data_IF_079252035720
#
_entry.id   IF_079252035720
#
_cell.length_a   1.000
_cell.length_b   1.000
_cell.length_c   1.000
_cell.angle_alpha   90.00
_cell.angle_beta   90.00
_cell.angle_gamma   90.00
#
_symmetry.space_group_name_H-M   'P 1'
#
loop_
_entity.id
_entity.type
_entity.pdbx_description
1 polymer ?
#
# COMPACT_ATOMS: atom_id res chain seq x y z
N UNK A 1 -2.08 69.99 33.81
CA UNK A 1 -1.59 70.27 32.66
C UNK A 1 -3.42 69.49 32.04
N UNK A 2 -4.18 70.71 31.81
CA UNK A 2 -5.64 71.10 31.35
C UNK A 2 -5.75 70.89 29.50
N UNK A 3 -5.76 69.47 29.37
CA UNK A 3 -5.35 69.00 27.86
C UNK A 3 -6.66 69.06 27.37
N UNK A 4 -6.55 70.92 26.31
CA UNK A 4 -6.81 71.11 25.30
C UNK A 4 -7.88 70.06 24.27
N UNK A 5 -8.96 69.77 24.82
CA UNK A 5 -9.80 68.70 24.36
C UNK A 5 -9.96 69.17 22.52
N UNK A 6 -10.04 70.53 22.22
CA UNK A 6 -9.89 70.98 20.96
C UNK A 6 -9.14 70.79 20.22
N UNK A 7 -7.85 70.69 20.63
CA UNK A 7 -6.29 70.66 20.08
C UNK A 7 -6.26 68.87 19.82
N UNK A 8 -6.77 68.06 20.89
CA UNK A 8 -6.83 66.38 20.57
C UNK A 8 -7.43 66.53 19.48
N UNK A 9 -8.80 67.08 19.29
CA UNK A 9 -9.84 66.38 18.39
C UNK A 9 -9.24 67.08 17.08
N UNK A 10 -8.53 68.28 16.88
CA UNK A 10 -8.07 68.79 15.56
C UNK A 10 -6.80 67.85 15.18
N UNK A 11 -6.03 67.48 16.25
CA UNK A 11 -4.92 66.48 15.85
C UNK A 11 -5.20 65.60 15.69
N UNK A 12 -6.41 64.45 16.02
CA UNK A 12 -7.22 63.74 15.35
C UNK A 12 -7.93 63.63 14.45
N UNK A 13 -8.86 64.42 14.13
CA UNK A 13 -8.90 64.74 12.76
C UNK A 13 -8.28 64.70 11.24
N UNK A 14 -6.98 65.24 11.90
CA UNK A 14 -5.80 65.91 10.96
C UNK A 14 -5.19 64.16 10.28
N UNK A 15 -5.14 63.47 11.42
CA UNK A 15 -4.21 61.96 11.31
C UNK A 15 -5.47 60.98 10.77
N UNK A 16 -6.72 61.07 11.04
CA UNK A 16 -7.28 60.23 10.33
C UNK A 16 -7.62 60.59 8.78
N UNK A 17 -7.34 61.87 8.59
CA UNK A 17 -7.33 62.62 7.04
C UNK A 17 -6.44 62.35 6.24
N UNK A 18 -5.32 62.28 7.11
CA UNK A 18 -4.04 61.71 6.31
C UNK A 18 -3.74 60.08 5.99
N UNK A 19 -4.43 59.36 6.92
CA UNK A 19 -4.75 58.35 7.11
C UNK A 19 -5.47 57.47 5.97
N UNK A 20 -6.54 58.20 5.35
CA UNK A 20 -7.96 57.95 4.42
C UNK A 20 -7.12 58.44 3.04
N UNK A 21 -6.16 59.80 3.28
CA UNK A 21 -5.86 59.86 1.92
C UNK A 21 -4.54 59.09 1.96
N UNK A 22 -3.74 58.64 2.45
CA UNK A 22 -2.71 57.25 1.73
C UNK A 22 -3.45 55.95 1.69
N UNK A 23 -4.63 55.57 1.95
CA UNK A 23 -5.78 54.79 2.18
C UNK A 23 -5.91 54.37 0.55
N UNK A 24 -6.54 55.87 -0.02
CA UNK A 24 -7.10 56.11 -1.28
C UNK A 24 -5.54 56.05 -1.97
N UNK A 25 -4.41 56.47 -2.00
CA UNK A 25 -3.53 56.41 -2.54
C UNK A 25 -2.90 55.04 -3.14
N UNK A 26 -3.40 54.38 -2.13
CA UNK A 26 -2.87 52.66 -2.07
C UNK A 26 -3.64 51.82 -3.30
N UNK A 27 -5.34 52.49 -2.50
CA UNK A 27 -6.26 51.87 -3.93
C UNK A 27 -6.31 52.09 -4.91
N UNK A 28 -5.53 53.11 -5.78
CA UNK A 28 -5.25 53.48 -7.28
C UNK A 28 -4.17 52.80 -7.72
N UNK A 29 -3.94 51.08 -7.56
CA UNK A 29 -3.29 50.50 -8.88
C UNK A 29 -3.29 49.15 -8.70
N UNK A 30 -5.11 48.86 -8.98
CA UNK A 30 -5.42 47.84 -9.68
C UNK A 30 -5.98 48.74 -10.98
N UNK A 31 -5.49 49.10 -11.87
CA UNK A 31 -5.83 48.33 -12.93
C UNK A 31 -5.65 47.45 -13.81
N UNK A 32 -7.14 47.04 -13.42
CA UNK A 32 -7.62 45.47 -13.82
C UNK A 32 -7.19 45.99 -15.36
N UNK A 33 -6.37 45.56 -15.94
CA UNK A 33 -5.83 44.69 -17.43
C UNK A 33 -6.76 43.75 -17.69
N UNK A 34 -7.86 43.89 -18.43
CA UNK A 34 -8.60 42.86 -18.83
C UNK A 34 -7.93 41.88 -19.13
N UNK A 35 -7.88 40.62 -18.26
CA UNK A 35 -7.36 39.31 -18.22
C UNK A 35 -8.30 38.84 -19.82
N UNK A 36 -6.90 39.15 -20.80
CA UNK A 36 -7.61 38.48 -21.76
C UNK A 36 -7.64 36.81 -21.64
N UNK A 37 -8.50 36.63 -21.53
CA UNK A 37 -9.41 35.31 -21.06
C UNK A 37 -8.70 34.25 -22.78
N UNK A 38 -7.77 33.67 -22.22
CA UNK A 38 -7.04 32.20 -22.87
C UNK A 38 -8.16 32.75 -24.42
N UNK A 39 -7.28 33.39 -25.32
CA UNK A 39 -7.96 33.57 -26.28
C UNK A 39 -7.92 32.34 -27.77
N UNK A 40 -9.13 31.86 -28.15
CA UNK A 40 -9.04 30.95 -28.93
C UNK A 40 -8.36 31.12 -30.17
N UNK A 41 -7.94 30.15 -30.98
CA UNK A 41 -7.25 30.03 -31.89
C UNK A 41 -8.39 30.51 -33.21
N UNK A 42 -9.92 31.10 -32.60
CA UNK A 42 -10.69 31.20 -34.30
C UNK A 42 -11.10 32.72 -33.62
N UNK A 43 -10.47 33.65 -32.68
CA UNK A 43 -10.87 34.80 -32.71
C UNK A 43 -9.49 35.59 -32.82
N UNK A 44 -8.56 34.91 -32.67
CA UNK A 44 -7.19 35.78 -32.93
C UNK A 44 -6.80 35.77 -34.49
N UNK A 45 -6.67 37.01 -34.91
CA UNK A 45 -6.65 37.36 -36.34
C UNK A 45 -5.02 37.67 -36.66
N UNK A 46 -4.18 37.18 -37.66
CA UNK A 46 -2.75 37.55 -38.38
C UNK A 46 -2.59 38.24 -39.50
N UNK A 47 -1.72 39.11 -40.02
CA UNK A 47 -1.48 39.17 -41.12
C UNK A 47 -0.41 38.18 -41.71
N UNK A 48 -1.31 37.69 -43.39
CA UNK A 48 -0.55 36.92 -44.24
C UNK A 48 -0.18 37.35 -45.13
N UNK A 49 1.17 37.13 -46.04
CA UNK A 49 2.03 37.18 -46.98
C UNK A 49 2.25 36.59 -47.88
N UNK A 50 1.17 35.96 -48.04
CA UNK A 50 0.45 35.15 -49.35
C UNK A 50 1.55 33.90 -49.78
N UNK A 51 2.98 34.03 -50.14
CA UNK A 51 3.71 32.43 -50.04
C UNK A 51 4.40 32.07 -48.53
N UNK A 52 4.56 30.91 -48.48
CA UNK A 52 5.65 30.46 -47.61
C UNK A 52 6.69 29.26 -48.16
N UNK A 53 7.75 29.32 -47.69
CA UNK A 53 8.55 28.43 -48.23
C UNK A 53 8.39 26.71 -47.23
N UNK A 54 7.84 26.93 -45.80
CA UNK A 54 7.86 25.54 -45.07
C UNK A 54 6.85 25.96 -44.48
N UNK A 55 5.97 24.85 -43.68
CA UNK A 55 5.00 25.08 -43.01
C UNK A 55 5.31 25.51 -41.38
N UNK A 56 6.84 25.48 -41.16
CA UNK A 56 7.40 26.25 -40.17
C UNK A 56 7.21 27.68 -40.37
N UNK A 57 7.84 27.90 -41.40
CA UNK A 57 8.05 29.56 -41.72
C UNK A 57 6.41 30.01 -40.88
N UNK A 58 5.23 29.51 -42.09
CA UNK A 58 4.29 30.19 -41.14
C UNK A 58 3.97 29.86 -39.75
N UNK A 59 3.91 28.53 -38.87
CA UNK A 59 3.60 28.23 -37.67
C UNK A 59 4.71 29.62 -36.68
N UNK A 60 6.33 30.01 -37.12
CA UNK A 60 6.80 30.82 -36.93
C UNK A 60 6.53 32.21 -37.05
N UNK A 61 5.85 32.34 -38.09
CA UNK A 61 4.97 33.79 -38.66
C UNK A 61 3.82 33.94 -37.27
N UNK A 62 2.80 33.22 -37.41
CA UNK A 62 1.93 33.18 -36.30
C UNK A 62 2.64 33.50 -34.56
N UNK A 63 3.56 32.46 -34.22
CA UNK A 63 4.28 32.51 -32.86
C UNK A 63 4.78 34.12 -32.75
N UNK A 64 5.10 34.74 -33.67
CA UNK A 64 5.91 36.26 -33.79
C UNK A 64 4.67 37.04 -33.52
N UNK A 65 3.27 37.03 -33.99
CA UNK A 65 2.09 37.97 -34.27
C UNK A 65 1.39 37.49 -33.00
N UNK A 66 1.25 36.31 -32.19
CA UNK A 66 0.70 35.85 -31.58
C UNK A 66 1.39 35.11 -30.03
N UNK A 67 0.39 35.19 -29.18
CA UNK A 67 0.82 34.33 -27.57
C UNK A 67 0.79 32.49 -28.10
N UNK A 68 0.67 32.41 -28.97
CA UNK A 68 0.58 30.55 -29.62
C UNK A 68 2.07 30.33 -29.71
N UNK A 69 2.40 28.80 -29.58
CA UNK A 69 3.47 28.14 -28.97
C UNK A 69 3.19 26.80 -30.07
N UNK A 70 3.77 26.53 -31.31
CA UNK A 70 3.40 25.21 -31.72
C UNK A 70 3.88 24.15 -31.65
N UNK A 71 3.98 23.11 -30.92
CA UNK A 71 4.72 21.56 -30.46
C UNK A 71 3.95 20.46 -31.91
N UNK A 72 5.40 20.28 -32.89
CA UNK A 72 5.58 19.46 -33.63
C UNK A 72 6.63 18.57 -33.94
N UNK A 73 6.92 17.42 -34.24
CA UNK A 73 7.54 16.37 -34.27
C UNK A 73 8.49 16.32 -35.64
N UNK A 74 9.71 16.23 -36.05
CA UNK A 74 10.18 16.40 -37.06
C UNK A 74 10.00 15.55 -38.13
N UNK A 75 8.83 14.71 -38.33
CA UNK A 75 8.43 14.41 -39.51
C UNK A 75 7.87 16.02 -40.42
N UNK A 76 7.80 16.85 -39.86
CA UNK A 76 7.75 17.74 -40.75
C UNK A 76 8.68 18.44 -42.04
N UNK A 77 10.10 18.29 -41.90
CA UNK A 77 11.10 18.08 -42.63
C UNK A 77 10.60 17.68 -44.05
N UNK A 78 10.73 16.55 -44.28
CA UNK A 78 9.51 16.12 -45.10
C UNK A 78 8.48 17.16 -45.91
N UNK A 79 7.95 18.09 -45.71
CA UNK A 79 6.73 18.88 -45.93
C UNK A 79 7.55 20.41 -46.86
N UNK A 80 8.13 19.95 -47.77
CA UNK A 80 8.84 21.09 -47.91
C UNK A 80 8.32 21.36 -49.36
N UNK A 81 7.09 22.13 -49.63
CA UNK A 81 6.45 22.93 -50.71
C UNK A 81 5.82 23.90 -50.59
N UNK A 82 5.85 24.98 -51.53
CA UNK A 82 5.37 26.17 -51.93
C UNK A 82 4.55 26.30 -51.03
N UNK A 83 3.37 26.95 -49.86
CA UNK A 83 2.52 26.77 -49.45
C UNK A 83 2.09 28.14 -49.81
N UNK A 84 1.01 28.49 -50.40
CA UNK A 84 -0.17 29.48 -51.19
C UNK A 84 -1.22 29.81 -49.90
N UNK A 85 -1.42 30.49 -49.62
CA UNK A 85 -2.21 30.79 -48.47
C UNK A 85 -2.81 32.33 -49.00
N UNK A 86 -4.00 32.59 -48.97
CA UNK A 86 -4.43 33.69 -49.25
C UNK A 86 -4.01 35.06 -48.61
N UNK A 87 -3.52 35.92 -48.80
CA UNK A 87 -3.04 37.36 -48.24
C UNK A 87 -3.88 38.14 -47.53
N UNK A 88 -3.84 38.83 -46.10
CA UNK A 88 -4.73 39.85 -45.64
C UNK A 88 -4.67 39.56 -44.21
N UNK A 89 -5.66 39.90 -43.75
CA UNK A 89 -6.26 40.13 -42.12
C UNK A 89 -6.87 38.22 -42.18
N UNK A 90 -5.93 37.48 -41.67
CA UNK A 90 -7.19 35.60 -41.73
C UNK A 90 -7.01 35.37 -40.01
N UNK A 91 -8.37 34.98 -39.24
CA UNK A 91 -7.87 34.32 -38.02
C UNK A 91 -7.56 33.08 -38.24
N UNK A 92 -6.32 33.06 -37.33
CA UNK A 92 -5.65 31.79 -37.12
C UNK A 92 -6.20 30.58 -37.48
N UNK A 93 -7.35 30.42 -36.75
CA UNK A 93 -8.24 29.32 -37.09
C UNK A 93 -8.42 28.91 -38.38
N UNK A 94 -8.67 29.56 -39.35
CA UNK A 94 -9.08 29.08 -40.50
C UNK A 94 -7.46 29.01 -41.14
N UNK A 95 -6.37 30.20 -41.20
CA UNK A 95 -5.31 29.44 -41.63
C UNK A 95 -5.21 27.78 -41.26
N UNK A 96 -4.97 27.15 -39.88
CA UNK A 96 -5.03 26.16 -39.68
C UNK A 96 -5.75 25.38 -40.16
N UNK A 97 -7.17 25.66 -40.58
CA UNK A 97 -7.84 24.54 -41.15
C UNK A 97 -7.14 24.29 -42.59
N UNK A 98 -7.33 25.15 -43.41
CA UNK A 98 -6.73 25.37 -44.71
C UNK A 98 -5.64 24.41 -44.74
N UNK A 99 -4.57 24.99 -43.86
CA UNK A 99 -3.31 23.59 -43.74
C UNK A 99 -3.69 22.32 -43.65
N UNK A 100 -4.58 21.90 -42.48
CA UNK A 100 -5.22 20.98 -41.75
C UNK A 100 -5.94 19.86 -43.04
N UNK A 101 -6.37 20.69 -44.30
CA UNK A 101 -6.91 20.21 -45.66
C UNK A 101 -5.91 19.74 -46.43
N UNK A 102 -4.81 21.14 -46.55
CA UNK A 102 -4.12 20.60 -47.54
C UNK A 102 -3.25 19.34 -46.95
N UNK A 103 -2.10 19.46 -45.86
CA UNK A 103 -1.64 18.55 -45.49
C UNK A 103 -2.16 17.47 -44.27
N UNK A 104 -3.12 16.91 -44.50
CA UNK A 104 -3.93 16.04 -43.25
C UNK A 104 -3.12 16.33 -41.68
N UNK A 105 -3.38 16.99 -41.48
CA UNK A 105 -2.71 17.62 -40.10
C UNK A 105 -3.88 17.74 -39.14
N UNK A 106 -3.46 17.60 -37.75
CA UNK A 106 -4.69 17.84 -36.71
C UNK A 106 -3.67 18.53 -36.32
N UNK A 107 -5.06 19.81 -35.59
CA UNK A 107 -4.29 20.64 -34.69
C UNK A 107 -5.20 20.52 -33.43
N UNK A 108 -4.56 20.49 -32.35
CA UNK A 108 -4.97 20.50 -31.08
C UNK A 108 -4.52 21.93 -30.55
N UNK A 109 -5.49 22.32 -30.06
CA UNK A 109 -5.04 23.45 -28.52
C UNK A 109 -5.64 23.38 -27.72
N UNK A 110 -3.70 23.41 -26.72
CA UNK A 110 -4.66 23.81 -25.32
C UNK A 110 -3.41 24.66 -24.79
N UNK A 111 -4.53 26.08 -23.96
CA UNK A 111 -3.97 27.01 -24.03
C UNK A 111 -4.12 27.63 -24.87
N UNK A 112 -1.94 28.35 -24.56
CA UNK A 112 -1.39 28.69 -25.74
C UNK A 112 -1.01 27.84 -26.76
N UNK A 113 -0.80 26.24 -26.09
CA UNK A 113 -0.11 25.56 -27.31
C UNK A 113 -0.80 25.16 -28.13
N UNK A 114 -0.39 24.53 -29.35
CA UNK A 114 -0.81 24.00 -30.28
C UNK A 114 0.18 23.32 -30.86
N UNK A 115 -0.77 21.68 -30.71
CA UNK A 115 0.07 20.44 -30.90
C UNK A 115 -0.23 19.89 -32.16
N UNK A 116 0.60 19.63 -33.10
CA UNK A 116 0.33 19.24 -34.46
C UNK A 116 1.33 18.06 -35.06
N UNK A 117 -0.28 17.01 -35.33
CA UNK A 117 -0.09 15.86 -35.42
C UNK A 117 -0.78 15.12 -36.93
N UNK A 118 0.21 14.24 -37.96
CA UNK A 118 -0.35 13.71 -39.07
C UNK A 118 -1.85 12.64 -38.57
N UNK A 119 -2.66 12.61 -39.86
CA UNK A 119 -3.69 12.00 -39.68
C UNK A 119 -3.70 10.75 -40.82
N UNK A 120 -4.02 9.40 -40.40
CA UNK A 120 -4.03 8.62 -41.48
C UNK A 120 -5.02 8.84 -42.06
N UNK A 121 -5.51 8.54 -43.55
CA UNK A 121 -6.19 8.91 -44.58
C UNK A 121 -7.64 8.58 -44.27
N UNK A 122 -8.20 7.34 -43.18
CA UNK A 122 -9.33 7.01 -43.31
C UNK A 122 -10.18 7.84 -41.67
N UNK A 123 -9.45 8.97 -41.22
CA UNK A 123 -9.97 9.56 -40.42
C UNK A 123 -10.19 11.16 -40.02
N UNK A 124 -10.19 11.90 -41.62
CA UNK A 124 -9.97 13.07 -42.02
C UNK A 124 -11.91 13.39 -41.99
N UNK A 125 -12.40 14.04 -41.15
CA UNK A 125 -13.54 14.63 -41.38
C UNK A 125 -13.50 15.55 -42.14
N UNK A 126 -15.02 15.71 -43.19
CA UNK A 126 -14.71 17.25 -44.33
C UNK A 126 -14.63 18.39 -43.72
N UNK A 127 -14.82 18.50 -42.62
CA UNK A 127 -14.52 20.23 -42.21
C UNK A 127 -13.34 20.64 -41.28
N UNK A 128 -12.31 19.48 -41.40
CA UNK A 128 -11.09 19.61 -40.53
C UNK A 128 -10.78 19.62 -39.40
N UNK A 129 -9.66 19.12 -38.85
CA UNK A 129 -9.42 18.77 -37.23
C UNK A 129 -8.90 20.41 -36.93
N UNK A 130 -9.66 20.92 -36.22
CA UNK A 130 -9.04 21.71 -35.00
C UNK A 130 -10.04 21.43 -33.80
N UNK A 131 -9.17 21.12 -32.81
CA UNK A 131 -9.75 20.86 -31.48
C UNK A 131 -9.38 21.89 -30.41
N UNK A 132 -10.24 23.17 -29.86
CA UNK A 132 -9.72 23.76 -28.77
C UNK A 132 -10.29 23.22 -27.58
N UNK A 133 -9.69 22.80 -27.00
CA UNK A 133 -9.43 22.36 -25.53
C UNK A 133 -9.31 23.53 -24.57
N UNK A 134 -10.52 23.90 -24.09
CA UNK A 134 -10.33 25.13 -22.56
C UNK A 134 -9.97 24.49 -21.69
N UNK A 135 -9.10 24.89 -20.37
CA UNK A 135 -9.10 24.07 -19.63
C UNK A 135 -9.44 25.27 -17.80
N UNK A 136 -10.59 24.77 -17.14
CA UNK A 136 -10.36 25.32 -15.82
C UNK A 136 -9.47 25.03 -14.91
N UNK A 137 -9.66 25.91 -13.85
CA UNK A 137 -8.37 25.27 -12.45
C UNK A 137 -10.32 25.28 -11.65
N UNK A 138 -10.15 23.85 -11.12
CA UNK A 138 -10.94 23.32 -10.43
C UNK A 138 -9.81 23.34 -8.92
N UNK A 139 -10.65 24.29 -7.61
CA UNK A 139 -10.02 23.76 -6.19
C UNK A 139 -10.99 23.50 -5.18
N UNK A 140 -10.56 22.66 -3.99
CA UNK A 140 -11.50 22.21 -3.02
C UNK A 140 -10.56 21.71 -2.07
N UNK A 141 -11.64 21.25 -1.28
CA UNK A 141 -11.22 21.15 0.51
C UNK A 141 -11.58 19.04 0.24
N UNK A 142 -10.67 18.29 0.44
CA UNK A 142 -10.95 17.01 1.11
C UNK A 142 -11.08 16.94 2.49
N UNK A 143 -12.02 16.64 3.38
CA UNK A 143 -12.08 15.95 4.71
C UNK A 143 -12.94 14.75 4.78
N UNK A 144 -12.54 14.11 5.84
CA UNK A 144 -12.91 13.09 6.51
C UNK A 144 -14.20 13.57 6.98
N UNK A 145 -15.36 11.95 6.84
CA UNK A 145 -16.60 11.92 7.39
C UNK A 145 -16.33 12.23 9.16
N UNK A 146 -15.56 11.67 9.43
CA UNK A 146 -15.23 11.07 11.25
C UNK A 146 -15.40 12.47 11.72
N UNK A 147 -13.96 12.79 11.68
CA UNK A 147 -13.81 14.33 12.25
C UNK A 147 -14.11 15.52 11.52
N UNK A 148 -14.48 15.59 10.27
CA UNK A 148 -14.08 16.88 9.48
C UNK A 148 -12.34 17.25 9.24
N UNK A 149 -11.85 16.86 9.45
CA UNK A 149 -10.57 16.93 9.53
C UNK A 149 -10.33 17.26 8.07
N UNK A 150 -8.96 17.86 7.78
CA UNK A 150 -8.58 17.67 5.98
C UNK A 150 -7.55 16.93 5.56
N UNK A 151 -7.55 15.86 5.24
CA UNK A 151 -7.61 14.40 4.30
C UNK A 151 -6.11 15.17 3.22
N UNK A 152 -4.96 14.80 3.86
CA UNK A 152 -3.67 15.30 3.41
C UNK A 152 -3.64 13.61 2.27
N UNK A 153 -2.69 13.67 1.03
CA UNK A 153 -2.72 12.88 -0.01
C UNK A 153 -4.01 11.68 -0.71
N UNK A 154 -4.72 12.96 -1.07
CA UNK A 154 -5.59 12.47 -1.27
C UNK A 154 -5.63 12.17 -2.85
N UNK A 155 -5.82 11.40 -3.91
CA UNK A 155 -5.60 11.50 -5.35
C UNK A 155 -6.91 11.90 -5.70
N UNK A 156 -6.62 13.11 -6.69
CA UNK A 156 -7.73 13.92 -7.68
C UNK A 156 -7.67 13.73 -9.06
N UNK A 157 -8.59 13.18 -9.29
CA UNK A 157 -7.81 12.81 -10.99
C UNK A 157 -9.30 13.21 -11.81
N UNK A 158 -9.08 13.71 -13.04
CA UNK A 158 -10.19 13.48 -14.02
C UNK A 158 -10.41 11.65 -14.63
N UNK A 159 -11.38 11.76 -14.53
CA UNK A 159 -12.66 10.00 -14.80
C UNK A 159 -12.10 10.30 -16.61
N UNK A 160 -11.31 8.99 -16.90
CA UNK A 160 -10.41 8.70 -17.59
C UNK A 160 -9.40 9.11 -18.69
N UNK A 161 -8.99 9.96 -17.51
CA UNK A 161 -7.27 10.33 -18.17
C UNK A 161 -6.45 10.23 -17.05
N UNK A 162 -5.22 10.45 -17.37
CA UNK A 162 -4.05 10.36 -16.41
C UNK A 162 -3.99 11.85 -14.96
N UNK A 163 -4.58 13.07 -16.08
CA UNK A 163 -4.62 14.16 -15.36
C UNK A 163 -5.35 14.51 -13.43
N UNK A 164 -4.30 14.68 -13.17
CA UNK A 164 -4.87 14.58 -11.81
C UNK A 164 -3.58 15.17 -10.54
N UNK A 165 -4.40 15.19 -9.47
CA UNK A 165 -3.01 16.60 -8.74
C UNK A 165 -3.71 15.63 -6.95
N UNK A 166 -2.72 15.73 -5.96
CA UNK A 166 -2.82 15.30 -4.35
C UNK A 166 -2.86 16.88 -3.57
N UNK A 167 -4.08 15.85 -2.59
CA UNK A 167 -4.36 17.17 -1.57
C UNK A 167 -2.90 17.65 -0.44
N UNK A 168 -2.77 18.59 0.03
CA UNK A 168 -1.98 18.91 0.24
C UNK A 168 -1.99 18.46 2.39
N UNK A 169 -1.11 19.22 3.12
CA UNK A 169 -1.00 18.75 4.70
C UNK A 169 -2.55 19.48 5.01
N UNK A 170 -3.50 19.69 4.63
CA UNK A 170 -4.60 20.33 5.15
C UNK A 170 -5.92 20.41 4.34
N UNK A 171 -5.60 19.35 2.99
CA UNK A 171 -6.38 18.79 2.83
C UNK A 171 -7.08 19.73 1.05
N UNK A 172 -6.43 20.63 1.16
CA UNK A 172 -6.49 21.47 -0.22
C UNK A 172 -5.86 21.02 -1.23
N UNK A 173 -6.80 21.17 -2.45
CA UNK A 173 -6.42 20.96 -3.89
C UNK A 173 -6.50 21.66 -5.18
N UNK A 174 -5.99 21.36 -5.82
CA UNK A 174 -5.91 22.60 -7.31
C UNK A 174 -5.21 22.01 -8.19
N UNK A 175 -6.49 21.50 -9.36
CA UNK A 175 -6.27 20.97 -10.47
C UNK A 175 -6.97 22.06 -12.01
N UNK A 176 -6.24 21.49 -12.88
CA UNK A 176 -6.39 22.26 -14.03
C UNK A 176 -7.37 20.87 -15.00
N UNK A 177 -8.47 21.05 -15.23
CA UNK A 177 -9.56 20.26 -15.81
C UNK A 177 -10.14 20.93 -17.43
N UNK A 178 -10.05 19.80 -18.59
CA UNK A 178 -10.94 20.06 -19.48
C UNK A 178 -12.09 20.60 -19.26
N UNK A 179 -12.61 21.45 -20.16
CA UNK A 179 -13.96 21.54 -19.98
C UNK A 179 -15.00 21.11 -20.36
N UNK A 180 -14.27 20.01 -21.33
CA UNK A 180 -14.98 18.67 -21.74
C UNK A 180 -15.47 17.61 -20.33
N UNK A 181 -14.62 17.74 -19.94
CA UNK A 181 -14.70 16.75 -18.67
C UNK A 181 -15.48 16.93 -17.37
N UNK A 182 -16.39 16.34 -17.22
CA UNK A 182 -17.21 16.38 -15.56
C UNK A 182 -17.29 15.23 -14.91
N UNK A 183 -16.17 14.63 -14.78
CA UNK A 183 -16.32 13.44 -13.02
C UNK A 183 -14.66 14.24 -12.67
N UNK A 184 -14.68 14.12 -11.21
CA UNK A 184 -13.57 14.18 -11.06
C UNK A 184 -13.63 12.76 -9.79
N UNK A 185 -12.76 11.84 -9.77
CA UNK A 185 -12.43 11.01 -8.98
C UNK A 185 -11.39 11.46 -7.67
N UNK A 186 -11.87 10.91 -6.43
CA UNK A 186 -11.39 11.17 -5.41
C UNK A 186 -10.57 9.09 -4.65
N UNK A 187 -9.28 9.21 -4.29
CA UNK A 187 -9.05 7.96 -3.96
C UNK A 187 -8.36 7.99 -3.01
N UNK A 188 -8.16 7.37 -1.52
CA UNK A 188 -7.41 7.68 -0.78
C UNK A 188 -7.32 5.92 -0.08
N UNK A 189 -6.44 5.71 0.42
CA UNK A 189 -6.08 4.53 1.07
C UNK A 189 -7.08 4.43 2.57
N UNK A 190 -7.84 3.62 2.97
CA UNK A 190 -8.82 3.64 3.77
C UNK A 190 -10.55 4.31 3.81
N UNK A 191 -10.51 4.82 2.48
CA UNK A 191 -11.47 5.33 2.31
C UNK A 191 -12.48 4.91 0.59
N UNK A 192 -13.68 5.22 1.06
CA UNK A 192 -14.19 4.52 -0.34
C UNK A 192 -14.13 6.00 -1.75
N UNK A 193 -13.73 4.77 -2.97
CA UNK A 193 -13.91 6.04 -3.77
C UNK A 193 -15.08 6.83 -4.14
N UNK A 194 -14.42 8.16 -4.13
CA UNK A 194 -15.72 9.08 -4.65
C UNK A 194 -16.10 9.82 -5.79
N UNK A 195 -16.72 9.83 -7.14
CA UNK A 195 -17.31 10.14 -8.22
C UNK A 195 -18.17 11.24 -8.18
N UNK A 196 -17.55 12.38 -8.14
CA UNK A 196 -18.02 14.31 -8.13
C UNK A 196 -18.10 14.52 -9.62
N UNK A 197 -19.79 14.96 -10.36
CA UNK A 197 -19.82 15.55 -11.06
C UNK A 197 -19.33 16.75 -10.77
N UNK A 198 -18.34 17.81 -11.99
CA UNK A 198 -17.76 18.88 -11.69
C UNK A 198 -18.33 20.31 -12.23
N UNK A 199 -19.84 19.66 -13.19
CA UNK A 199 -20.84 20.78 -13.62
C UNK A 199 -19.80 22.13 -14.36
N UNK A 200 -20.52 23.12 -14.01
CA UNK A 200 -20.06 24.23 -13.87
C UNK A 200 -19.10 24.79 -13.03
N UNK A 201 -19.13 24.06 -11.81
CA UNK A 201 -18.78 25.02 -10.49
C UNK A 201 -16.76 24.65 -10.45
N UNK A 202 -16.06 25.62 -9.54
CA UNK A 202 -14.96 25.83 -9.75
C UNK A 202 -14.20 25.84 -8.52
N UNK A 203 -14.98 25.44 -7.64
CA UNK A 203 -15.06 24.74 -6.10
C UNK A 203 -15.56 24.07 -5.77
N UNK A 204 -14.98 22.33 -5.46
CA UNK A 204 -15.89 21.68 -4.88
C UNK A 204 -15.06 20.94 -3.54
N UNK A 205 -16.00 20.93 -2.62
CA UNK A 205 -15.46 20.89 -1.53
C UNK A 205 -15.60 18.95 -1.41
N UNK A 206 -15.13 17.79 -1.11
CA UNK A 206 -15.37 16.46 -0.85
C UNK A 206 -15.00 15.98 0.48
N UNK A 207 -16.21 15.13 1.02
CA UNK A 207 -16.28 14.77 2.04
C UNK A 207 -15.99 13.20 1.98
N UNK A 208 -15.18 12.73 2.00
CA UNK A 208 -14.90 11.12 2.12
C UNK A 208 -15.09 10.36 2.83
N UNK A 209 -15.74 9.44 2.57
CA UNK A 209 -16.55 8.20 3.66
C UNK A 209 -14.85 6.90 4.10
N UNK A 210 -15.03 7.22 4.87
CA UNK A 210 -14.12 5.63 5.36
C UNK A 210 -14.84 4.23 5.32
N UNK A 211 -13.76 4.10 4.49
CA UNK A 211 -14.05 2.10 3.48
C UNK A 211 -13.94 1.55 4.67
N UNK A 212 -15.00 1.32 5.66
CA UNK A 212 -14.65 0.28 7.34
C UNK A 212 -14.90 -1.23 6.39
N UNK A 213 -15.26 -1.38 5.31
CA UNK A 213 -15.10 -2.66 4.39
C UNK A 213 -13.48 -3.20 4.53
N UNK A 214 -12.62 -2.03 4.25
CA UNK A 214 -11.22 -2.35 3.91
C UNK A 214 -10.46 -2.59 5.29
N UNK A 215 -11.15 -2.76 6.08
CA UNK A 215 -10.54 -3.22 7.77
C UNK A 215 -10.87 -4.54 7.99
N UNK A 216 -11.70 -5.09 7.10
CA UNK A 216 -11.94 -6.66 6.70
C UNK A 216 -11.16 -7.37 6.41
N UNK A 217 -10.04 -7.84 7.01
CA UNK A 217 -8.97 -8.93 6.61
C UNK A 217 -9.51 -10.18 6.05
N UNK A 218 -9.31 -9.73 4.17
CA UNK A 218 -9.63 -10.87 3.32
C UNK A 218 -9.13 -12.19 3.86
N UNK A 219 -9.45 -12.87 3.88
CA UNK A 219 -9.10 -14.52 4.09
C UNK A 219 -9.42 -15.41 2.39
N UNK A 220 -8.06 -15.99 1.98
CA UNK A 220 -8.35 -16.15 0.85
C UNK A 220 -8.23 -17.95 1.16
N UNK A 221 -9.48 -18.27 1.32
CA UNK A 221 -9.69 -19.95 1.84
C UNK A 221 -9.89 -20.57 0.16
N UNK A 222 -8.92 -21.21 -0.44
CA UNK A 222 -8.95 -22.03 -1.72
C UNK A 222 -10.34 -22.39 -2.61
N UNK A 223 -10.45 -21.59 -3.16
CA UNK A 223 -11.90 -22.16 -4.13
C UNK A 223 -13.09 -20.97 -3.89
N UNK A 224 -12.81 -20.06 -2.80
CA UNK A 224 -14.24 -19.09 -3.14
C UNK A 224 -13.81 -17.95 -2.02
N UNK A 225 -14.36 -16.72 -2.06
CA UNK A 225 -14.80 -15.63 -1.41
C UNK A 225 -15.61 -15.84 -0.32
N UNK A 226 -15.39 -15.89 0.73
CA UNK A 226 -16.36 -15.57 1.83
C UNK A 226 -15.68 -14.88 3.17
N UNK A 227 -16.79 -14.12 3.55
CA UNK A 227 -16.64 -12.67 4.44
C UNK A 227 -16.27 -13.37 5.90
N UNK A 228 -15.59 -12.61 6.69
CA UNK A 228 -15.35 -13.66 8.03
C UNK A 228 -16.75 -12.92 8.87
N UNK A 229 -17.39 -12.37 8.46
CA UNK A 229 -18.91 -12.26 8.93
C UNK A 229 -19.91 -13.30 8.73
N UNK A 230 -19.90 -14.28 7.33
CA UNK A 230 -20.30 -15.13 6.91
C UNK A 230 -20.41 -16.77 7.68
N UNK A 231 -18.60 -16.90 8.10
CA UNK A 231 -18.75 -17.94 9.42
C UNK A 231 -19.31 -17.60 10.52
N UNK A 232 -20.08 -18.10 10.50
CA UNK A 232 -20.88 -17.96 12.10
C UNK A 232 -20.26 -19.32 13.28
N UNK A 233 -18.89 -19.43 12.67
CA UNK A 233 -17.90 -20.38 13.60
C UNK A 233 -16.95 -19.56 14.01
N UNK A 234 -15.97 -20.28 15.51
CA UNK A 234 -15.09 -19.96 15.77
C UNK A 234 -13.99 -20.12 15.17
N UNK A 235 -13.60 -19.04 13.89
CA UNK A 235 -12.18 -18.92 13.19
C UNK A 235 -11.70 -18.40 14.45
N UNK A 236 -10.27 -18.56 14.37
CA UNK A 236 -9.55 -18.21 14.79
C UNK A 236 -7.97 -17.88 14.18
N UNK A 237 -7.59 -16.56 13.88
CA UNK A 237 -6.37 -16.18 12.92
C UNK A 237 -5.34 -15.60 13.91
N UNK A 238 -4.38 -15.59 13.73
CA UNK A 238 -2.89 -15.32 14.17
C UNK A 238 -2.16 -14.70 12.08
N UNK A 239 -2.14 -13.27 12.25
CA UNK A 239 -1.55 -12.37 11.88
C UNK A 239 0.06 -12.43 11.36
N UNK A 240 0.31 -12.15 10.37
CA UNK A 240 2.00 -12.45 10.57
C UNK A 240 2.94 -11.22 11.16
N UNK A 241 1.90 -10.21 12.05
CA UNK A 241 2.28 -9.30 13.18
C UNK A 241 2.77 -10.11 13.81
N UNK A 242 1.70 -10.90 14.86
CA UNK A 242 2.27 -11.60 15.93
C UNK A 242 2.93 -12.58 15.47
N UNK A 243 3.74 -12.92 14.66
CA UNK A 243 4.97 -14.12 14.11
C UNK A 243 5.78 -13.54 14.43
N UNK A 244 6.22 -12.30 13.41
CA UNK A 244 7.33 -11.26 13.33
C UNK A 244 7.99 -11.02 14.52
N UNK A 245 7.57 -10.41 15.37
CA UNK A 245 8.23 -10.60 17.37
C UNK A 245 8.62 -11.14 17.77
N UNK A 246 8.12 -12.62 17.51
CA UNK A 246 8.44 -13.81 18.49
C UNK A 246 9.97 -14.84 17.95
N UNK A 247 10.95 -14.54 18.65
CA UNK A 247 12.00 -15.37 18.58
C UNK A 247 11.86 -17.07 18.66
N UNK A 248 10.68 -17.34 17.93
CA UNK A 248 10.46 -18.76 17.69
C UNK A 248 11.25 -19.56 16.69
N UNK A 249 11.31 -20.70 16.85
CA UNK A 249 12.54 -21.96 16.12
C UNK A 249 11.32 -22.20 14.90
N UNK A 250 10.01 -22.30 15.21
CA UNK A 250 9.33 -22.71 14.49
C UNK A 250 7.65 -22.55 14.28
N UNK A 251 6.90 -22.62 13.65
CA UNK A 251 5.64 -21.71 13.58
C UNK A 251 4.47 -22.27 14.55
N UNK A 252 4.88 -23.84 14.73
CA UNK A 252 4.34 -24.41 16.20
C UNK A 252 4.33 -24.03 17.41
N UNK A 253 5.56 -23.39 17.48
CA UNK A 253 5.59 -22.64 18.81
C UNK A 253 4.49 -20.95 18.88
N UNK A 254 4.53 -20.52 18.30
CA UNK A 254 3.48 -19.39 17.82
C UNK A 254 1.58 -19.23 17.94
N UNK A 255 1.65 -20.61 17.61
CA UNK A 255 0.86 -21.35 18.01
C UNK A 255 0.27 -20.91 19.49
N UNK A 256 0.91 -21.37 20.34
CA UNK A 256 1.21 -21.87 21.88
C UNK A 256 0.38 -20.12 22.65
N UNK A 257 -0.69 -20.99 22.88
CA UNK A 257 -1.34 -19.18 23.84
C UNK A 257 -2.03 -18.41 23.10
N UNK A 258 -2.29 -18.43 21.41
CA UNK A 258 -2.53 -17.29 20.53
C UNK A 258 -3.94 -17.68 20.24
N UNK A 259 -4.28 -19.06 19.87
CA UNK A 259 -5.57 -19.16 19.83
C UNK A 259 -6.07 -19.87 20.80
N UNK A 260 -7.35 -19.42 20.79
CA UNK A 260 -8.51 -20.22 22.24
C UNK A 260 -8.67 -21.39 21.57
N UNK A 261 -8.96 -22.19 22.65
CA UNK A 261 -8.88 -23.86 22.44
C UNK A 261 -8.21 -24.29 21.40
N UNK A 262 -7.22 -23.98 20.93
CA UNK A 262 -5.71 -25.14 20.14
C UNK A 262 -5.02 -25.35 21.81
N UNK A 263 -4.42 -26.68 21.86
CA UNK A 263 -3.55 -26.71 22.80
C UNK A 263 -2.34 -27.17 21.73
N UNK A 264 -1.11 -27.25 21.91
CA UNK A 264 0.38 -27.21 21.45
C UNK A 264 1.28 -28.27 22.51
N UNK A 265 1.28 -29.14 22.53
CA UNK A 265 2.21 -29.87 23.05
C UNK A 265 3.74 -30.70 22.70
N UNK A 266 4.58 -30.21 22.72
CA UNK A 266 6.09 -31.00 22.59
C UNK A 266 5.93 -32.03 23.03
N UNK A 267 6.40 -32.66 22.04
CA UNK A 267 7.02 -34.13 22.70
C UNK A 267 8.57 -34.18 23.21
N UNK A 268 8.86 -33.55 22.99
CA UNK A 268 10.54 -33.64 23.14
C UNK A 268 11.37 -31.94 22.90
N UNK A 269 12.04 -31.91 23.98
CA UNK A 269 12.64 -30.82 23.96
C UNK A 269 13.92 -30.74 22.70
N UNK A 270 13.88 -31.73 22.21
CA UNK A 270 14.64 -32.05 21.17
C UNK A 270 14.54 -31.47 19.65
N UNK A 271 15.46 -30.26 19.43
CA UNK A 271 15.54 -29.16 17.88
C UNK A 271 14.77 -30.32 17.13
N UNK A 272 14.04 -29.73 16.07
CA UNK A 272 13.77 -30.37 14.91
C UNK A 272 12.28 -31.11 15.36
N UNK A 273 12.44 -31.87 16.47
CA UNK A 273 10.97 -32.55 16.94
C UNK A 273 9.30 -31.77 16.90
N UNK A 274 8.78 -32.42 15.62
CA UNK A 274 7.44 -31.73 15.35
C UNK A 274 6.24 -31.53 16.76
N UNK A 275 5.83 -30.28 17.04
CA UNK A 275 4.86 -30.11 17.78
C UNK A 275 3.73 -30.67 17.52
N UNK A 276 3.02 -31.72 18.78
CA UNK A 276 1.70 -32.18 18.57
C UNK A 276 0.55 -30.74 18.56
N UNK A 277 -0.18 -30.31 17.75
CA UNK A 277 -1.32 -29.29 17.89
C UNK A 277 -2.39 -30.54 17.83
N UNK A 278 -3.83 -29.45 18.51
CA UNK A 278 -5.00 -30.30 19.14
C UNK A 278 -5.75 -29.00 19.45
N UNK A 279 -6.82 -28.86 18.71
CA UNK A 279 -8.06 -28.29 18.24
C UNK A 279 -9.09 -28.61 19.33
N UNK A 280 -9.63 -28.07 20.21
CA UNK A 280 -10.65 -28.74 21.04
C UNK A 280 -11.07 -30.31 21.51
N UNK A 281 -9.10 -30.34 21.92
CA UNK A 281 -9.10 -31.24 22.55
C UNK A 281 -9.28 -33.39 21.97
N UNK A 282 -9.63 -33.96 22.48
CA UNK A 282 -9.71 -35.50 21.59
C UNK A 282 -10.65 -35.81 21.36
N UNK A 283 -10.99 -36.04 19.86
CA UNK A 283 -11.66 -36.59 19.02
C UNK A 283 -12.42 -38.36 19.24
N UNK A 284 -10.80 -38.52 19.44
CA UNK A 284 -10.59 -40.38 19.21
C UNK A 284 -9.92 -40.66 20.74
N UNK A 285 -10.05 -41.77 21.07
CA UNK A 285 -9.08 -42.71 21.88
C UNK A 285 -8.07 -43.15 21.42
N UNK A 286 -8.35 -43.76 20.36
CA UNK A 286 -7.24 -44.62 19.32
C UNK A 286 -6.92 -44.05 17.93
N UNK A 287 -7.66 -42.93 17.35
CA UNK A 287 -7.07 -42.33 16.22
C UNK A 287 -5.84 -41.41 16.47
N UNK A 288 -6.03 -40.30 14.98
CA UNK A 288 -5.17 -39.74 15.50
C UNK A 288 -5.98 -38.51 15.49
N UNK A 289 -5.27 -37.81 16.27
CA UNK A 289 -6.14 -36.15 16.97
C UNK A 289 -5.30 -35.28 16.45
N UNK A 290 -4.52 -35.16 15.30
CA UNK A 290 -3.80 -33.86 14.41
C UNK A 290 -4.84 -33.28 13.27
N UNK A 291 -4.82 -31.82 13.89
CA UNK A 291 -5.56 -31.62 12.31
C UNK A 291 -5.26 -31.58 10.97
N UNK A 292 -5.89 -31.24 10.11
CA UNK A 292 -5.66 -31.22 8.66
C UNK A 292 -4.57 -29.82 8.41
N UNK A 293 -3.58 -29.74 8.06
CA UNK A 293 -3.02 -28.65 7.51
C UNK A 293 -2.95 -28.62 6.05
N UNK A 294 -3.42 -27.20 5.77
CA UNK A 294 -3.42 -26.41 4.22
C UNK A 294 -2.46 -25.35 4.50
N UNK A 295 -1.55 -25.80 3.18
CA UNK A 295 -0.45 -24.65 3.01
C UNK A 295 -0.92 -24.24 1.65
N UNK A 296 -0.82 -22.89 1.42
CA UNK A 296 -1.58 -22.34 0.16
C UNK A 296 -2.28 -23.49 -0.88
N UNK A 297 -3.37 -23.82 0.07
CA UNK A 297 -4.49 -24.37 -0.77
C UNK A 297 -4.04 -25.97 -0.75
N UNK A 298 -2.77 -26.17 -0.29
CA UNK A 298 -2.43 -27.88 -0.67
C UNK A 298 -2.29 -28.94 0.71
N UNK A 299 -3.14 -29.86 0.84
CA UNK A 299 -3.57 -30.32 2.17
C UNK A 299 -2.27 -31.09 2.93
N UNK A 300 -1.68 -31.99 3.84
CA UNK A 300 -0.94 -32.28 4.23
C UNK A 300 -1.65 -32.94 5.54
N UNK A 301 -1.53 -34.22 5.51
CA UNK A 301 -1.88 -34.94 6.69
C UNK A 301 -0.62 -35.07 7.87
N UNK A 302 -0.88 -34.69 8.99
CA UNK A 302 -0.09 -35.12 10.00
C UNK A 302 -0.26 -36.55 10.00
N UNK A 303 0.40 -37.47 9.29
CA UNK A 303 0.64 -38.72 9.45
C UNK A 303 1.96 -39.27 10.48
N UNK A 304 2.12 -39.60 11.48
CA UNK A 304 2.78 -40.41 12.05
C UNK A 304 3.90 -41.38 11.27
N UNK A 305 4.97 -41.01 10.67
CA UNK A 305 5.84 -41.71 9.69
C UNK A 305 7.03 -42.42 10.78
N UNK A 306 6.63 -43.86 10.64
CA UNK A 306 7.29 -45.22 11.49
C UNK A 306 8.62 -44.41 12.25
N UNK A 307 8.27 -44.27 12.72
CA UNK A 307 8.46 -43.87 14.51
C UNK A 307 8.12 -42.76 15.38
N UNK A 308 7.94 -42.44 16.60
CA UNK A 308 6.85 -41.88 17.66
C UNK A 308 7.39 -40.40 17.38
N UNK A 309 7.25 -39.55 15.74
CA UNK A 309 7.47 -38.05 15.71
C UNK A 309 6.23 -38.05 14.53
N UNK A 310 5.53 -37.18 15.45
CA UNK A 310 4.39 -36.60 14.10
C UNK A 310 5.16 -35.17 13.36
N UNK A 311 5.30 -35.82 12.17
CA UNK A 311 5.95 -34.82 11.06
C UNK A 311 4.91 -33.70 10.46
N UNK A 312 4.71 -32.28 11.48
CA UNK A 312 3.81 -31.92 11.17
C UNK A 312 4.78 -30.45 9.90
N UNK A 313 3.95 -29.75 9.33
CA UNK A 313 4.42 -29.44 8.19
C UNK A 313 4.82 -28.01 8.63
N UNK A 314 4.34 -27.64 9.59
CA UNK A 314 4.64 -26.53 10.24
C UNK A 314 6.20 -26.11 11.16
N UNK A 315 6.59 -27.65 10.76
CA UNK A 315 8.40 -27.08 11.98
C UNK A 315 8.98 -27.16 10.57
N UNK A 316 8.67 -27.61 9.07
CA UNK A 316 9.23 -27.01 8.07
C UNK A 316 9.35 -25.98 7.79
N UNK A 317 8.30 -24.97 7.71
CA UNK A 317 7.83 -23.54 7.40
C UNK A 317 8.53 -22.41 8.11
N UNK A 318 9.77 -21.70 7.38
CA UNK A 318 9.85 -20.33 8.20
C UNK A 318 8.75 -19.66 8.76
N UNK A 319 8.85 -19.07 9.86
CA UNK A 319 8.29 -18.20 10.15
C UNK A 319 8.05 -16.85 9.56
N UNK A 320 9.06 -16.66 8.92
CA UNK A 320 9.24 -15.54 8.19
C UNK A 320 8.38 -15.41 6.79
N UNK A 321 8.07 -16.61 6.49
CA UNK A 321 7.24 -16.49 5.21
C UNK A 321 6.08 -17.12 5.78
N UNK A 322 5.60 -16.44 6.13
CA UNK A 322 4.05 -17.00 7.03
C UNK A 322 3.34 -15.35 6.76
N UNK A 323 2.35 -15.38 6.07
CA UNK A 323 1.51 -14.19 5.97
C UNK A 323 0.24 -14.37 6.88
N UNK A 324 -0.19 -15.70 7.22
CA UNK A 324 -1.74 -15.28 7.79
C UNK A 324 -1.68 -16.84 8.46
N UNK A 325 -1.83 -17.74 9.32
CA UNK A 325 -2.57 -18.83 9.80
C UNK A 325 -4.31 -18.71 10.28
N UNK A 326 -4.67 -19.61 9.88
CA UNK A 326 -6.16 -19.29 10.38
C UNK A 326 -6.81 -21.07 10.40
N UNK A 327 -7.38 -21.39 11.50
CA UNK A 327 -7.49 -22.49 12.43
C UNK A 327 -9.30 -22.35 12.33
N UNK A 328 -9.66 -23.70 11.70
CA UNK A 328 -10.91 -23.91 11.11
C UNK A 328 -11.51 -24.91 12.39
N UNK A 329 -12.29 -23.96 13.75
CA UNK A 329 -12.13 -25.11 14.64
C UNK A 329 -13.91 -25.81 14.31
N UNK A 330 -14.56 -25.30 13.77
CA UNK A 330 -16.36 -25.99 13.81
C UNK A 330 -16.46 -26.70 12.47
N UNK A 331 -16.97 -27.81 12.39
CA UNK A 331 -18.00 -28.48 11.44
C UNK A 331 -18.48 -27.69 10.21
N UNK A 332 -18.93 -26.61 10.15
CA UNK A 332 -19.14 -25.88 9.20
C UNK A 332 -18.64 -25.19 8.54
N UNK A 333 -17.42 -24.68 9.33
CA UNK A 333 -16.30 -23.96 8.57
C UNK A 333 -15.21 -25.35 7.75
N UNK A 334 -15.21 -26.62 8.60
CA UNK A 334 -14.38 -27.66 8.04
C UNK A 334 -14.96 -28.77 6.86
N UNK A 335 -16.67 -28.23 6.52
CA UNK A 335 -17.42 -29.29 6.16
C UNK A 335 -16.27 -29.29 4.61
N UNK A 336 -15.72 -28.63 3.81
CA UNK A 336 -15.12 -28.56 2.78
C UNK A 336 -14.22 -29.23 2.39
N UNK A 337 -13.37 -29.68 3.99
CA UNK A 337 -12.40 -30.72 3.19
C UNK A 337 -12.70 -31.95 4.21
N UNK A 338 -13.92 -31.97 4.48
CA UNK A 338 -14.48 -33.63 4.70
C UNK A 338 -14.39 -34.06 5.92
N UNK A 339 -13.87 -35.10 6.24
CA UNK A 339 -13.63 -36.13 7.09
C UNK A 339 -12.17 -35.98 7.84
N UNK A 340 -11.42 -35.61 6.69
CA UNK A 340 -10.18 -34.76 7.59
C UNK A 340 -9.85 -33.74 8.02
N UNK A 341 -10.94 -32.82 7.87
CA UNK A 341 -11.16 -31.90 9.04
C UNK A 341 -11.65 -32.32 10.38
N UNK A 342 -12.30 -33.35 10.42
CA UNK A 342 -12.91 -33.83 11.84
C UNK A 342 -12.37 -33.46 13.10
N UNK A 343 -10.69 -33.03 13.19
CA UNK A 343 -10.06 -32.61 13.69
C UNK A 343 -9.71 -31.19 13.85
N UNK A 344 -10.37 -30.25 13.17
CA UNK A 344 -10.20 -28.91 12.45
C UNK A 344 -9.29 -28.81 11.44
N UNK A 345 -8.79 -27.81 11.22
CA UNK A 345 -8.16 -27.33 9.97
C UNK A 345 -7.64 -26.53 10.51
N UNK A 346 -5.52 -26.10 9.94
CA UNK A 346 -4.87 -25.43 10.10
C UNK A 346 -4.67 -24.83 8.33
N UNK A 347 -5.27 -23.49 8.19
CA UNK A 347 -4.87 -23.08 6.85
C UNK A 347 -3.51 -21.95 6.98
N UNK A 348 -2.48 -21.99 6.17
CA UNK A 348 -0.89 -21.36 6.09
C UNK A 348 -1.20 -20.67 4.84
N UNK A 349 -1.32 -19.33 4.88
CA UNK A 349 -0.71 -19.45 3.74
C UNK A 349 0.47 -17.84 3.74
N UNK A 350 1.46 -18.55 2.95
CA UNK A 350 2.76 -17.93 2.74
C UNK A 350 2.29 -16.45 2.19
N UNK A 351 3.69 -15.37 1.75
CA UNK A 351 4.00 -14.28 1.71
C UNK A 351 4.14 -14.76 0.23
N UNK A 352 3.31 -13.73 -0.65
CA UNK A 352 3.70 -13.72 -1.99
C UNK A 352 4.23 -12.04 -2.31
N UNK A 353 4.69 -11.51 -3.83
CA UNK A 353 5.21 -10.73 -3.91
C UNK A 353 3.90 -10.07 -4.28
N UNK A 354 3.94 -8.87 -4.09
CA UNK A 354 3.44 -7.60 -4.34
C UNK A 354 4.15 -7.04 -5.82
N UNK A 355 3.12 -6.44 -6.74
CA UNK A 355 3.71 -5.91 -7.86
C UNK A 355 4.11 -4.57 -7.36
N UNK A 356 5.62 -3.76 -7.46
CA UNK A 356 6.16 -2.92 -7.06
C UNK A 356 7.37 -2.79 -7.24
N UNK A 357 8.27 -1.56 -6.49
CA UNK A 357 9.23 -2.13 -6.32
C UNK A 357 9.47 -3.10 -5.60
N UNK A 358 10.80 -3.57 -5.85
CA UNK A 358 11.46 -4.73 -5.05
C UNK A 358 11.71 -4.46 -3.75
N UNK A 359 11.09 -4.74 -2.97
CA UNK A 359 11.47 -4.75 -0.84
C UNK A 359 12.08 -5.83 -0.67
N UNK A 360 13.57 -5.31 -0.31
CA UNK A 360 14.49 -6.35 0.49
C UNK A 360 14.29 -6.58 1.86
N UNK A 361 14.55 -7.03 2.59
CA UNK A 361 14.27 -7.60 4.50
C UNK A 361 15.65 -8.12 4.82
N UNK A 362 16.44 -7.89 5.53
CA UNK A 362 17.86 -8.56 6.00
C UNK A 362 17.08 -9.08 7.78
N UNK A 363 17.18 -10.26 8.06
CA UNK A 363 17.06 -10.32 9.32
C UNK A 363 18.22 -11.81 9.42
N UNK A 364 19.25 -10.90 11.14
CA UNK A 364 19.60 -11.46 11.79
C UNK A 364 19.72 -11.89 12.90
N UNK A 365 19.98 -13.22 13.48
CA UNK A 365 19.71 -13.15 15.18
C UNK A 365 20.71 -14.50 15.59
N UNK A 366 21.60 -14.14 16.90
CA UNK A 366 22.35 -15.04 17.49
C UNK A 366 21.68 -15.14 19.09
N UNK A 367 21.82 -16.37 19.48
CA UNK A 367 20.75 -17.09 20.52
C UNK A 367 21.96 -18.16 21.39
N UNK A 368 22.35 -18.19 22.65
CA UNK A 368 22.79 -19.40 23.24
C UNK A 368 21.66 -20.08 24.00
N UNK A 369 21.27 -21.44 23.52
CA UNK A 369 20.62 -22.13 24.74
C UNK A 369 21.06 -23.13 25.50
N UNK A 370 20.84 -23.09 26.65
CA UNK A 370 21.02 -23.86 27.83
C UNK A 370 20.28 -24.49 28.89
N UNK A 371 20.29 -25.46 29.38
CA UNK A 371 19.43 -25.85 30.30
C UNK A 371 19.20 -25.53 31.28
N UNK A 372 17.49 -24.99 31.88
CA UNK A 372 17.59 -23.70 32.99
C UNK A 372 17.70 -24.42 34.24
N UNK A 373 17.69 -26.14 34.66
CA UNK A 373 18.24 -26.50 35.78
C UNK A 373 18.71 -28.14 35.17
N UNK A 374 19.90 -28.18 35.35
CA UNK A 374 20.60 -29.49 35.20
C UNK A 374 20.02 -30.07 36.97
N UNK A 375 19.66 -31.64 36.66
CA UNK A 375 19.50 -32.27 37.82
C UNK A 375 20.66 -32.12 38.89
N UNK A 376 21.05 -31.93 39.75
CA UNK A 376 21.76 -32.29 40.98
C UNK A 376 22.27 -33.55 40.91
N UNK A 377 23.62 -33.92 40.57
CA UNK A 377 24.11 -35.20 39.91
C UNK A 377 24.48 -35.34 41.20
N UNK A 378 24.58 -36.66 42.00
CA UNK A 378 25.50 -37.00 43.21
C UNK A 378 27.05 -37.17 42.31
N UNK A 379 27.87 -36.68 43.28
CA UNK A 379 29.50 -37.20 42.51
C UNK A 379 29.53 -38.80 42.87
N UNK A 380 30.64 -38.74 42.08
CA UNK A 380 31.18 -40.33 42.36
C UNK A 380 31.45 -40.80 43.55
N UNK A 381 31.77 -40.12 44.18
CA UNK A 381 31.86 -40.75 45.95
C UNK A 381 30.81 -41.39 46.53
N UNK A 382 29.58 -40.17 46.23
CA UNK A 382 28.60 -39.42 47.25
C UNK A 382 27.73 -41.14 46.42
N UNK A 383 27.63 -41.29 45.02
CA UNK A 383 26.97 -42.64 44.20
C UNK A 383 27.56 -43.82 44.87
N UNK A 384 28.88 -43.96 44.81
CA UNK A 384 29.75 -45.12 45.64
C UNK A 384 29.40 -45.28 47.12
N UNK A 385 29.00 -44.31 47.69
CA UNK A 385 28.24 -44.49 49.31
C UNK A 385 26.86 -44.90 49.15
N UNK A 386 26.00 -44.35 48.15
CA UNK A 386 24.72 -44.48 47.96
C UNK A 386 24.93 -46.03 47.48
N UNK A 387 25.51 -46.96 46.65
CA UNK A 387 25.54 -47.96 46.38
C UNK A 387 25.93 -49.46 47.29
N UNK A 388 26.90 -48.35 48.33
CA UNK A 388 27.06 -49.72 49.22
C UNK A 388 26.18 -49.62 50.40
N UNK A 389 25.56 -48.60 50.46
CA UNK A 389 24.07 -48.39 51.79
C UNK A 389 23.08 -49.29 50.76
N UNK A 390 22.87 -49.10 49.79
CA UNK A 390 21.90 -50.24 49.02
C UNK A 390 21.94 -51.82 48.82
N UNK A 391 23.15 -52.06 48.56
CA UNK A 391 24.10 -53.38 49.03
C UNK A 391 23.53 -53.82 50.23
N UNK A 392 23.93 -53.06 51.14
CA UNK A 392 23.57 -53.30 52.39
C UNK A 392 21.88 -53.35 52.69
N UNK A 393 21.76 -52.36 52.68
CA UNK A 393 20.10 -52.98 52.84
C UNK A 393 19.61 -53.47 52.15
N UNK A 394 19.69 -54.34 50.66
CA UNK A 394 19.04 -55.98 50.36
C UNK A 394 19.37 -56.92 50.52
N UNK A 395 20.70 -56.89 51.07
CA UNK A 395 21.47 -58.11 51.60
C UNK A 395 21.95 -58.97 50.30
N UNK A 396 21.95 -58.26 49.31
CA UNK A 396 22.52 -58.41 48.04
C UNK A 396 23.50 -58.72 48.05
N UNK A 397 24.06 -60.50 48.20
CA UNK A 397 25.91 -60.99 47.88
C UNK A 397 26.95 -60.45 46.64
N UNK A 398 25.64 -60.31 45.85
CA UNK A 398 26.30 -60.00 44.22
C UNK A 398 26.73 -58.90 44.25
N UNK A 399 26.89 -57.71 44.96
CA UNK A 399 27.05 -56.52 45.32
C UNK A 399 27.94 -56.21 45.52
N UNK A 400 28.99 -56.13 45.19
CA UNK A 400 30.78 -55.98 45.76
C UNK A 400 30.84 -54.30 46.14
N UNK A 401 30.67 -54.38 47.56
CA UNK A 401 31.04 -52.71 48.18
C UNK A 401 32.20 -52.14 48.10
N UNK A 402 31.99 -50.67 47.31
CA UNK A 402 33.53 -49.93 47.14
C UNK A 402 34.28 -49.79 48.66
N UNK A 403 35.38 -49.98 48.62
CA UNK A 403 36.43 -49.88 49.71
C UNK A 403 36.34 -47.85 49.75
N UNK A 404 36.71 -47.94 51.47
CA UNK A 404 36.92 -46.39 51.83
C UNK A 404 37.66 -45.64 50.87
N UNK A 405 38.85 -46.60 50.87
CA UNK A 405 39.89 -45.63 49.68
C UNK A 405 39.59 -45.20 47.99
N UNK A 406 38.84 -46.24 47.87
CA UNK A 406 37.82 -45.91 46.27
C UNK A 406 36.88 -44.84 46.39
N UNK A 407 36.06 -44.53 47.69
CA UNK A 407 35.28 -43.60 48.13
C UNK A 407 36.12 -42.32 48.28
N UNK A 408 37.17 -42.50 48.93
CA UNK A 408 37.93 -41.13 48.94
C UNK A 408 38.27 -40.33 47.66
N UNK A 409 38.84 -41.83 46.83
CA UNK A 409 39.84 -41.20 45.19
C UNK A 409 38.77 -41.79 44.05
N UNK A 410 37.82 -41.68 44.03
CA UNK A 410 37.39 -41.75 42.78
C UNK A 410 37.94 -41.50 41.52
N UNK A 411 38.60 -42.81 40.62
CA UNK A 411 38.90 -42.56 39.44
C UNK A 411 37.37 -41.71 38.51
N UNK A 412 37.46 -40.23 38.01
CA UNK A 412 36.73 -39.66 37.85
C UNK A 412 37.22 -39.54 36.18
N UNK A 413 36.18 -39.02 35.09
CA UNK A 413 36.35 -38.44 33.85
C UNK A 413 36.75 -36.89 33.90
N UNK A 414 36.84 -35.71 32.89
CA UNK A 414 37.09 -34.53 33.09
C UNK A 414 35.69 -33.70 33.44
N UNK A 415 34.69 -34.49 34.05
CA UNK A 415 33.59 -34.18 34.13
C UNK A 415 33.00 -34.51 35.98
N UNK A 416 34.34 -34.68 36.24
CA UNK A 416 33.80 -35.41 37.66
C UNK A 416 32.79 -36.33 37.96
N UNK A 417 32.37 -37.29 36.85
CA UNK A 417 31.69 -38.37 36.66
C UNK A 417 32.32 -39.56 36.32
N UNK A 418 32.28 -41.03 37.00
CA UNK A 418 32.40 -42.07 37.43
C UNK A 418 33.15 -42.85 36.00
N UNK A 419 34.25 -42.85 35.93
CA UNK A 419 34.59 -43.85 33.93
C UNK A 419 33.81 -44.60 34.56
N UNK A 420 33.74 -45.73 33.44
CA UNK A 420 32.62 -46.99 33.50
C UNK A 420 33.81 -48.01 32.55
#
# INVERSE_FOLDING_TARGET
MKINYLQLIKMLSRFTFYGLFLQVFFFTFILANSSDAQRSVRDVSIEVSGTYNSLEEIFKTIEKQTDFEFAYAAFMNDVNQDIKIAEGNRRVGDVLLEISRMYKLKFRQVNNSISVNKVKSNQMPEQGLLEVLQTRTISGKVTSQEDQTGLPGVNVIVKGTVQGTVTDVNGNYSLDVPTTETTLVFSSVGFIQEEVNIGNQSVIDMVMTPDITALEEIVVIGYGTVKKSDLTGSVGSISAKDIEHLPVSSVNETLMGKAAGVQVTSQSGRPGVGMSVRIRGSNSIQGNNEPLYVVDGMPFDATPSGGNFSQNPLSTLNPTDIQSIEILKDASAVAIYGSRGANGVVIITTKQGEIGAPVVSFDAYYGIQSSLRPYETIGASQFMQYYNDYATYEDNPLLDPFTSDEISSPETDINGTMRW
#
